data_IF_020587884244
#
_entry.id   IF_020587884244
#
_cell.length_a   1.000
_cell.length_b   1.000
_cell.length_c   1.000
_cell.angle_alpha   90.00
_cell.angle_beta   90.00
_cell.angle_gamma   90.00
#
_symmetry.space_group_name_H-M   'P 1'
#
loop_
_entity.id
_entity.type
_entity.pdbx_description
1 polymer ?
#
# COMPACT_ATOMS: atom_id res chain seq x y z
N UNK A 1 -13.81 10.56 25.14
CA UNK A 1 -12.54 10.39 25.25
C UNK A 1 -11.67 11.67 24.65
N UNK A 2 -10.72 11.95 24.92
CA UNK A 2 -9.85 12.52 24.36
C UNK A 2 -9.16 12.47 23.33
N UNK A 3 -9.48 13.17 22.22
CA UNK A 3 -9.24 12.79 20.61
C UNK A 3 -7.63 13.89 21.07
N UNK A 4 -6.90 13.16 21.03
CA UNK A 4 -5.32 13.64 20.79
C UNK A 4 -5.42 14.47 19.46
N UNK A 5 -5.04 15.54 19.65
CA UNK A 5 -4.58 16.33 18.32
C UNK A 5 -3.68 15.58 17.34
N UNK A 6 -4.19 15.52 16.29
CA UNK A 6 -3.52 14.75 15.34
C UNK A 6 -2.37 15.73 14.55
N UNK A 7 -1.29 15.61 14.60
CA UNK A 7 -0.09 16.77 14.43
C UNK A 7 0.36 16.45 12.69
N UNK A 8 0.54 17.30 11.91
CA UNK A 8 1.00 17.09 10.79
C UNK A 8 2.95 16.66 11.02
N UNK A 9 2.95 15.59 10.40
CA UNK A 9 4.46 14.92 10.12
C UNK A 9 5.56 16.06 10.13
N UNK A 10 4.95 17.32 9.44
CA UNK A 10 6.33 17.96 8.56
C UNK A 10 6.22 18.96 9.33
N UNK A 11 5.08 19.86 9.36
CA UNK A 11 5.03 21.23 10.27
C UNK A 11 4.88 21.61 11.33
N UNK A 12 4.36 20.14 11.90
CA UNK A 12 3.55 20.02 13.49
C UNK A 12 2.64 21.26 13.90
N UNK A 13 1.62 21.27 12.89
CA UNK A 13 0.18 21.95 13.43
C UNK A 13 -0.67 20.48 12.95
N UNK A 14 -1.34 21.18 14.08
CA UNK A 14 -2.98 20.07 13.96
C UNK A 14 -3.66 19.88 12.79
N UNK A 15 -3.56 18.70 11.88
CA UNK A 15 -4.35 18.30 10.91
C UNK A 15 -6.06 18.74 11.53
N UNK A 16 -6.12 18.85 9.77
CA UNK A 16 -7.80 19.58 9.71
C UNK A 16 -9.01 18.02 9.36
N UNK A 17 -9.56 17.42 9.65
CA UNK A 17 -10.21 16.35 9.48
C UNK A 17 -11.15 16.49 8.14
N UNK A 18 -11.03 15.89 6.64
CA UNK A 18 -12.10 16.52 6.05
C UNK A 18 -12.27 14.84 5.41
N UNK A 19 -14.37 15.54 4.83
CA UNK A 19 -14.53 13.90 4.40
C UNK A 19 -14.86 13.92 3.35
N UNK A 20 -14.12 12.80 2.14
CA UNK A 20 -14.49 12.34 0.85
C UNK A 20 -14.87 11.49 0.73
N UNK A 21 -16.36 10.98 -0.07
CA UNK A 21 -17.13 10.06 -0.40
C UNK A 21 -17.62 9.06 0.63
N UNK A 22 -17.61 10.04 2.38
CA UNK A 22 -17.82 9.10 3.70
C UNK A 22 -16.56 8.58 4.26
N UNK A 23 -15.46 8.66 3.50
CA UNK A 23 -14.13 8.83 4.29
C UNK A 23 -13.33 10.27 4.43
N UNK A 24 -13.14 9.89 6.01
CA UNK A 24 -12.25 11.03 6.79
C UNK A 24 -10.70 10.99 6.61
N UNK A 25 -10.38 11.75 5.96
CA UNK A 25 -8.87 12.00 5.93
C UNK A 25 -8.62 13.29 6.53
N UNK A 26 -6.98 13.31 7.10
CA UNK A 26 -6.53 14.15 7.90
C UNK A 26 -5.87 15.39 6.88
N UNK A 27 -5.89 16.86 6.61
CA UNK A 27 -5.07 17.77 5.67
C UNK A 27 -4.33 18.44 6.79
N UNK A 28 -2.86 18.42 6.47
CA UNK A 28 -2.07 19.93 6.95
C UNK A 28 -2.47 21.19 6.18
N UNK A 29 -3.30 22.22 7.19
CA UNK A 29 -3.60 23.46 6.52
C UNK A 29 -2.33 24.35 6.01
N UNK A 30 -1.23 23.78 6.33
CA UNK A 30 0.25 24.50 5.95
C UNK A 30 0.60 23.84 4.54
N UNK A 31 1.12 22.89 4.52
CA UNK A 31 1.87 22.08 3.31
C UNK A 31 1.27 21.65 2.86
N UNK A 32 -0.59 21.10 2.71
CA UNK A 32 -1.53 20.18 2.24
C UNK A 32 -0.58 18.97 2.12
N UNK A 33 -0.07 18.21 2.94
CA UNK A 33 -0.09 16.49 2.96
C UNK A 33 -1.33 16.42 3.74
N UNK A 34 -1.64 15.03 3.30
CA UNK A 34 -2.18 13.96 4.10
C UNK A 34 -2.11 13.23 4.59
N UNK A 35 -2.67 12.66 5.64
CA UNK A 35 -2.46 11.63 6.69
C UNK A 35 -3.92 10.81 6.08
N UNK A 36 -3.59 9.54 5.92
CA UNK A 36 -4.51 8.65 5.06
C UNK A 36 -4.55 7.29 6.94
N UNK A 37 -5.57 6.90 7.63
CA UNK A 37 -5.44 5.91 8.12
C UNK A 37 -5.32 4.64 7.59
N UNK A 38 -5.28 3.54 8.33
CA UNK A 38 -5.07 2.15 7.18
C UNK A 38 -6.36 1.98 6.62
N UNK A 39 -6.04 1.41 5.45
CA UNK A 39 -7.54 1.48 4.34
C UNK A 39 -7.81 2.69 3.47
N UNK A 40 -7.80 3.54 4.09
CA UNK A 40 -8.36 5.05 3.50
C UNK A 40 -8.11 5.25 2.20
N UNK A 41 -6.97 5.20 1.93
CA UNK A 41 -6.07 5.60 0.77
C UNK A 41 -6.39 4.76 -0.36
N UNK A 42 -6.53 3.18 -0.62
CA UNK A 42 -7.13 2.21 -1.24
C UNK A 42 -8.73 2.63 -1.69
N UNK A 43 -9.18 2.40 -0.24
CA UNK A 43 -10.79 2.44 -0.17
C UNK A 43 -11.19 4.25 -0.82
N UNK A 44 -10.44 4.95 -0.82
CA UNK A 44 -11.18 6.16 -1.82
C UNK A 44 -10.55 5.94 -3.07
N UNK A 45 -9.61 5.48 -3.42
CA UNK A 45 -9.39 4.88 -4.97
C UNK A 45 -10.22 4.06 -5.59
N UNK A 46 -10.83 2.72 -4.77
CA UNK A 46 -11.73 1.97 -5.18
C UNK A 46 -12.86 2.66 -5.32
N UNK A 47 -13.60 3.61 -4.48
CA UNK A 47 -14.88 4.60 -4.65
C UNK A 47 -14.49 5.05 -6.11
N UNK A 48 -13.63 5.89 -6.27
CA UNK A 48 -13.61 6.90 -7.40
C UNK A 48 -11.55 6.77 -7.63
N UNK A 49 -11.38 6.22 -8.92
CA UNK A 49 -9.86 5.80 -9.43
C UNK A 49 -9.51 7.46 -9.98
N UNK A 50 -10.18 8.58 -9.88
CA UNK A 50 -10.05 9.96 -10.07
C UNK A 50 -9.53 10.71 -9.08
N UNK A 51 -9.82 10.40 -7.89
CA UNK A 51 -9.62 11.23 -6.61
C UNK A 51 -8.71 11.82 -6.11
N UNK A 52 -7.67 10.88 -6.65
CA UNK A 52 -6.05 11.10 -5.75
C UNK A 52 -5.48 12.83 -6.28
N UNK A 53 -5.46 13.00 -7.95
CA UNK A 53 -5.45 14.73 -8.24
C UNK A 53 -6.50 15.56 -7.99
N UNK A 54 -7.59 15.26 -7.60
CA UNK A 54 -8.53 16.43 -6.87
C UNK A 54 -8.28 16.32 -5.83
N UNK A 55 -7.50 15.39 -4.78
CA UNK A 55 -7.45 15.83 -3.25
C UNK A 55 -6.31 17.02 -3.34
N UNK A 56 -4.89 16.56 -4.66
CA UNK A 56 -4.48 17.71 -4.27
C UNK A 56 -4.54 18.78 -5.23
N UNK A 57 -5.35 19.13 -6.18
CA UNK A 57 -5.84 20.73 -6.94
C UNK A 57 -6.56 20.66 -5.27
N UNK A 58 -7.22 20.22 -4.66
CA UNK A 58 -8.27 20.75 -4.00
C UNK A 58 -7.26 21.48 -2.68
N UNK A 59 -6.42 20.99 -1.90
CA UNK A 59 -5.69 21.17 -1.11
C UNK A 59 -4.40 21.62 -1.65
N UNK A 60 -4.07 23.08 -1.79
CA UNK A 60 -2.95 23.88 -1.87
C UNK A 60 -2.03 24.08 -0.49
N UNK A 61 -0.57 24.15 -0.33
CA UNK A 61 0.18 24.44 0.67
C UNK A 61 0.57 26.40 0.63
N UNK A 62 0.27 26.66 1.57
CA UNK A 62 0.29 27.78 1.62
C UNK A 62 1.87 28.31 1.71
N UNK A 63 2.70 27.32 1.98
CA UNK A 63 4.24 27.46 2.13
C UNK A 63 4.96 26.20 0.49
N UNK A 64 5.32 26.71 -0.01
CA UNK A 64 5.88 25.73 -1.09
C UNK A 64 6.91 25.15 -0.77
N UNK A 65 7.88 25.36 0.42
CA UNK A 65 8.25 24.34 0.81
C UNK A 65 8.64 24.69 2.18
N UNK A 66 7.95 23.17 2.71
CA UNK A 66 8.48 23.03 4.51
C UNK A 66 9.71 21.79 4.40
N UNK A 67 11.03 22.17 4.26
CA UNK A 67 11.99 21.12 4.18
C UNK A 67 12.21 21.09 5.99
N UNK A 68 10.93 20.37 6.90
CA UNK A 68 11.27 19.44 8.28
C UNK A 68 12.47 18.96 8.29
N UNK A 69 13.39 19.55 9.52
CA UNK A 69 14.78 18.90 9.56
C UNK A 69 14.82 17.39 10.51
N UNK A 70 13.58 17.16 10.89
CA UNK A 70 12.68 16.61 12.15
C UNK A 70 12.76 15.19 11.63
N UNK A 71 12.91 14.35 12.63
CA UNK A 71 12.03 13.05 12.21
C UNK A 71 10.35 13.10 12.44
N UNK A 72 9.56 12.54 11.32
CA UNK A 72 8.63 12.37 11.08
C UNK A 72 8.11 11.39 12.10
N UNK A 73 7.32 12.03 12.59
CA UNK A 73 6.19 11.23 13.91
C UNK A 73 5.00 11.01 13.35
N UNK A 74 4.61 9.92 13.59
CA UNK A 74 2.60 9.34 12.84
C UNK A 74 1.67 10.64 13.97
N UNK A 75 0.77 10.72 13.18
CA UNK A 75 -0.14 11.99 14.24
C UNK A 75 -0.80 11.35 15.04
N UNK A 76 -0.83 9.36 14.63
CA UNK A 76 -1.76 8.63 15.75
C UNK A 76 -1.45 8.21 17.22
N UNK A 77 -0.01 7.26 16.56
CA UNK A 77 0.60 6.60 17.64
C UNK A 77 1.60 7.43 18.22
N UNK A 78 2.11 8.43 17.50
CA UNK A 78 3.46 9.20 17.94
C UNK A 78 4.95 8.49 17.35
N UNK A 79 4.89 7.35 16.86
CA UNK A 79 5.77 6.65 16.21
C UNK A 79 6.62 6.79 15.09
N UNK A 80 7.86 6.89 15.54
CA UNK A 80 8.68 7.06 14.11
C UNK A 80 7.74 6.87 12.75
N UNK A 81 7.85 7.56 11.79
CA UNK A 81 7.69 6.95 10.40
C UNK A 81 8.48 6.55 9.78
N UNK A 82 8.36 5.37 9.18
CA UNK A 82 9.91 4.89 8.05
C UNK A 82 9.26 5.28 6.12
N UNK A 83 10.45 5.48 6.00
CA UNK A 83 10.21 5.91 4.04
C UNK A 83 10.03 4.79 3.34
N UNK A 84 9.31 4.67 2.78
CA UNK A 84 9.33 4.00 1.61
C UNK A 84 8.96 4.53 0.10
N UNK A 85 9.17 3.60 -1.27
CA UNK A 85 9.30 3.72 -2.26
C UNK A 85 7.48 3.12 -2.49
N UNK A 86 6.63 4.03 -2.95
CA UNK A 86 5.28 3.69 -3.42
C UNK A 86 4.99 2.46 -4.00
N UNK A 87 5.86 2.06 -5.26
CA UNK A 87 6.40 1.36 -6.31
C UNK A 87 7.96 0.88 -6.09
N UNK A 88 8.57 -0.01 -5.87
CA UNK A 88 9.91 -0.58 -6.13
C UNK A 88 10.73 0.47 -7.13
N UNK A 89 10.02 0.74 -8.35
CA UNK A 89 10.98 1.59 -9.15
C UNK A 89 10.36 3.03 -9.73
N UNK A 90 9.70 3.38 -8.54
CA UNK A 90 8.53 4.92 -8.44
C UNK A 90 9.84 5.95 -7.77
N UNK A 91 9.72 6.71 -8.20
CA UNK A 91 10.51 7.91 -7.44
C UNK A 91 9.41 8.42 -6.25
N UNK A 92 8.37 8.03 -5.78
CA UNK A 92 7.36 8.70 -5.06
C UNK A 92 7.56 7.98 -3.86
N UNK A 93 7.94 8.79 -2.65
CA UNK A 93 8.32 8.67 -1.29
C UNK A 93 6.96 8.77 -0.63
N UNK A 94 6.57 7.61 0.33
CA UNK A 94 5.84 7.65 1.39
C UNK A 94 6.07 7.59 2.78
N UNK A 95 5.41 7.95 3.51
CA UNK A 95 6.37 8.13 4.87
C UNK A 95 4.39 7.16 5.79
N UNK A 96 5.32 5.80 5.85
CA UNK A 96 4.50 4.71 6.67
C UNK A 96 4.30 4.47 8.36
N UNK A 97 3.54 3.74 9.12
CA UNK A 97 3.44 3.71 10.40
C UNK A 97 3.31 1.96 10.33
N UNK A 98 4.37 1.90 11.22
CA UNK A 98 3.99 0.15 11.23
C UNK A 98 3.10 -0.47 12.60
N UNK A 99 2.76 0.79 13.47
CA UNK A 99 1.84 0.52 14.48
C UNK A 99 0.36 0.46 14.21
N UNK A 100 0.08 1.46 13.21
CA UNK A 100 -1.57 1.83 13.05
C UNK A 100 -1.70 1.51 11.73
N UNK A 101 -0.88 1.53 10.75
CA UNK A 101 -0.88 1.21 9.11
C UNK A 101 -1.39 2.38 8.36
N UNK A 102 -1.45 3.22 9.45
CA UNK A 102 -1.37 4.60 8.36
C UNK A 102 -0.55 5.14 7.81
N UNK A 103 -0.23 5.70 6.39
CA UNK A 103 0.06 6.67 5.92
C UNK A 103 0.20 8.35 5.66
N UNK A 104 1.26 9.09 5.26
CA UNK A 104 1.63 10.40 5.06
C UNK A 104 2.02 10.27 3.55
N UNK A 105 1.18 11.31 3.15
CA UNK A 105 1.41 11.48 1.68
C UNK A 105 1.85 13.16 1.65
N UNK A 106 2.94 13.68 1.25
CA UNK A 106 3.51 14.79 0.91
C UNK A 106 2.62 15.49 -0.28
N UNK A 107 2.23 16.58 -0.51
CA UNK A 107 1.56 17.57 -1.31
C UNK A 107 2.18 17.11 -3.02
N UNK A 108 1.36 16.71 -3.91
CA UNK A 108 1.85 16.55 -5.22
C UNK A 108 2.41 15.07 -5.38
N UNK A 109 2.21 14.67 -4.47
CA UNK A 109 2.25 12.75 -4.79
C UNK A 109 1.44 11.86 -4.56
N UNK A 110 0.01 12.55 -5.04
CA UNK A 110 -1.31 11.90 -5.24
C UNK A 110 -1.14 11.70 -6.80
N UNK A 111 -1.24 12.83 -7.35
CA UNK A 111 -0.86 12.98 -8.75
C UNK A 111 0.08 12.02 -9.38
N UNK A 112 1.09 12.15 -8.89
CA UNK A 112 2.02 10.94 -9.30
C UNK A 112 1.74 9.75 -9.36
N UNK A 113 1.21 9.32 -8.19
CA UNK A 113 0.31 8.58 -7.81
C UNK A 113 -0.53 7.66 -9.17
N UNK A 114 -1.04 8.66 -9.20
CA UNK A 114 -2.45 8.52 -10.29
C UNK A 114 -1.83 8.38 -11.66
N UNK A 115 -1.01 8.95 -11.86
CA UNK A 115 0.13 8.94 -13.26
C UNK A 115 0.65 8.25 -13.48
N UNK A 116 1.44 7.47 -12.62
CA UNK A 116 1.74 6.36 -12.51
C UNK A 116 0.93 5.13 -12.43
N UNK A 117 -0.34 5.37 -11.93
CA UNK A 117 -1.42 4.05 -12.66
C UNK A 117 -1.61 4.06 -13.70
N UNK A 118 -2.04 4.82 -14.30
CA UNK A 118 -2.34 5.22 -15.80
C UNK A 118 -1.19 4.76 -16.59
N UNK A 119 -0.10 4.85 -16.49
CA UNK A 119 0.80 4.63 -17.28
C UNK A 119 1.31 3.16 -17.37
N UNK A 120 0.95 2.43 -16.25
CA UNK A 120 0.89 1.37 -16.20
C UNK A 120 -0.30 0.53 -16.54
N UNK A 121 -1.18 0.87 -16.70
CA UNK A 121 -2.96 0.76 -17.83
C UNK A 121 -2.40 0.95 -18.86
N UNK A 122 -1.51 1.82 -19.47
CA UNK A 122 -1.73 2.02 -20.76
C UNK A 122 -0.18 1.22 -21.39
N UNK A 123 0.17 0.69 -20.26
CA UNK A 123 1.29 -0.45 -20.97
C UNK A 123 0.66 -1.77 -21.55
N UNK A 124 -0.39 -1.87 -21.99
CA UNK A 124 -0.88 -2.80 -22.78
C UNK A 124 0.24 -4.42 -22.82
N UNK A 125 -0.12 -4.69 -21.91
CA UNK A 125 0.89 -6.09 -22.31
C UNK A 125 1.14 -6.62 -23.52
N UNK A 126 1.23 -7.10 -24.17
CA UNK A 126 1.24 -7.71 -25.56
C UNK A 126 1.02 -9.18 -25.10
N UNK A 127 -0.75 -9.22 -26.24
CA UNK A 127 -1.25 -10.28 -26.06
C UNK A 127 -0.22 -11.84 -25.67
N UNK A 128 0.87 -11.80 -26.19
CA UNK A 128 1.63 -12.79 -26.09
C UNK A 128 2.35 -13.22 -24.93
N UNK A 129 2.75 -12.10 -24.56
CA UNK A 129 2.84 -11.65 -23.42
C UNK A 129 2.02 -12.65 -22.03
N UNK A 130 0.83 -11.77 -22.27
CA UNK A 130 0.16 -12.23 -21.43
C UNK A 130 0.01 -14.35 -21.59
N UNK A 131 -0.26 -14.08 -22.72
CA UNK A 131 -0.54 -15.71 -22.64
C UNK A 131 0.66 -16.86 -22.27
N UNK A 132 2.20 -16.26 -22.41
CA UNK A 132 3.36 -16.64 -21.88
C UNK A 132 3.36 -16.68 -20.37
N UNK A 133 3.00 -15.53 -19.77
CA UNK A 133 2.87 -15.69 -18.11
C UNK A 133 0.98 -16.41 -17.60
N UNK A 134 -0.11 -16.79 -18.39
CA UNK A 134 -1.25 -17.44 -18.18
C UNK A 134 -0.20 -19.11 -17.98
N UNK A 135 0.41 -19.73 -19.21
CA UNK A 135 0.97 -20.85 -19.11
C UNK A 135 1.60 -20.77 -18.12
N UNK A 136 2.89 -20.13 -18.03
CA UNK A 136 3.68 -20.22 -16.53
C UNK A 136 3.31 -20.31 -15.26
N UNK A 137 1.88 -19.45 -14.91
CA UNK A 137 1.15 -19.79 -13.90
C UNK A 137 0.70 -21.19 -14.06
N UNK A 138 -0.21 -21.76 -14.67
CA UNK A 138 -0.58 -22.83 -15.21
C UNK A 138 0.15 -24.14 -14.89
N UNK A 139 1.63 -23.78 -15.13
CA UNK A 139 2.56 -24.99 -15.29
C UNK A 139 3.05 -25.08 -13.69
N UNK A 140 3.36 -23.41 -12.86
CA UNK A 140 3.17 -23.57 -11.46
C UNK A 140 2.18 -23.99 -10.79
N UNK A 141 1.00 -23.60 -10.94
CA UNK A 141 -0.20 -24.45 -10.37
C UNK A 141 0.11 -26.29 -9.78
N UNK A 142 0.59 -26.88 -11.63
CA UNK A 142 0.47 -28.22 -11.71
C UNK A 142 1.34 -28.67 -11.53
N UNK A 143 2.72 -28.34 -11.41
CA UNK A 143 3.98 -28.42 -10.29
C UNK A 143 3.49 -28.61 -8.79
N UNK A 144 2.84 -27.73 -8.47
CA UNK A 144 2.46 -27.97 -7.01
C UNK A 144 1.25 -29.10 -6.55
N UNK A 145 0.59 -29.22 -7.66
CA UNK A 145 -0.63 -29.71 -7.56
C UNK A 145 0.59 -31.64 -7.54
N UNK A 146 1.30 -31.59 -8.18
CA UNK A 146 2.01 -33.33 -8.40
C UNK A 146 2.82 -33.58 -7.66
N UNK A 147 3.24 -32.36 -7.17
CA UNK A 147 4.42 -32.34 -5.41
C UNK A 147 3.73 -32.63 -4.07
N UNK A 148 2.63 -31.96 -4.36
CA UNK A 148 1.52 -32.80 -3.19
C UNK A 148 1.03 -33.84 -3.47
N UNK A 149 0.49 -34.35 -4.86
CA UNK A 149 0.24 -35.89 -4.86
C UNK A 149 1.16 -36.66 -4.36
N UNK A 150 2.92 -36.48 -5.41
CA UNK A 150 3.68 -37.56 -4.52
C UNK A 150 3.56 -37.50 -3.07
N UNK A 151 3.68 -36.28 -2.26
CA UNK A 151 4.32 -36.41 -0.95
C UNK A 151 2.87 -37.50 -0.33
N UNK A 152 1.74 -37.20 -0.70
CA UNK A 152 0.49 -38.09 0.03
C UNK A 152 1.13 -39.60 -0.79
N UNK A 153 1.05 -39.65 -1.77
CA UNK A 153 1.54 -40.89 -2.24
C UNK A 153 2.66 -41.77 -1.48
N UNK A 154 3.85 -40.93 -0.92
CA UNK A 154 4.95 -41.25 -0.15
C UNK A 154 4.43 -41.50 0.85
N UNK A 155 3.70 -41.12 1.37
CA UNK A 155 3.49 -40.72 2.84
C UNK A 155 2.63 -42.32 3.24
N UNK A 156 1.26 -42.87 2.30
CA UNK A 156 0.45 -43.82 2.41
C UNK A 156 1.29 -44.85 1.77
N UNK A 157 2.48 -45.07 0.98
CA UNK A 157 3.40 -46.12 0.94
C UNK A 157 3.94 -46.32 1.98
N UNK A 158 4.36 -45.57 3.05
CA UNK A 158 5.25 -45.39 3.92
C UNK A 158 4.20 -46.01 5.34
N UNK A 159 2.89 -46.01 4.56
CA UNK A 159 1.72 -46.71 5.70
C UNK A 159 1.36 -47.93 5.60
N UNK A 160 1.38 -48.06 4.51
CA UNK A 160 1.30 -49.32 4.11
C UNK A 160 2.41 -50.87 4.41
N UNK A 161 3.79 -50.04 4.86
CA UNK A 161 4.92 -50.89 4.51
C UNK A 161 4.78 -51.54 6.33
N UNK A 162 3.96 -52.41 6.52
CA UNK A 162 3.86 -53.01 8.06
C UNK A 162 5.43 -53.64 8.27
N UNK A 163 5.95 -53.54 9.03
CA UNK A 163 7.03 -54.37 9.57
C UNK A 163 6.34 -55.56 9.69
N UNK A 164 6.59 -56.71 9.16
CA UNK A 164 6.85 -58.10 9.37
C UNK A 164 8.02 -58.41 10.81
N UNK A 165 7.21 -58.79 11.62
CA UNK A 165 7.87 -58.83 12.63
C UNK A 165 7.94 -60.31 12.67
N UNK A 166 9.04 -61.13 12.72
CA UNK A 166 9.52 -62.50 12.54
C UNK A 166 9.04 -62.99 13.97
N UNK A 167 8.51 -64.25 14.23
CA UNK A 167 7.42 -64.65 15.07
C UNK A 167 8.74 -65.39 15.69
#
# INVERSE_FOLDING_TARGET
MNSRERLCPVCQVTLVPQTHLGITIDVCPTCAGIWFDADELPRLRALDPSILPRLDQQYQPVVERYEGTGERLCPVCREPLYRYNYLYTSNIVLDGCDVCGGVWVDHGELVKMDQLARDAHAMEIPPETKAQMAIAQLEAETKEAQARAQFWEGLFSFLRARPRFPI
#
